data_IF_636515105977
#
_entry.id   IF_636515105977
#
_cell.length_a   1.000
_cell.length_b   1.000
_cell.length_c   1.000
_cell.angle_alpha   90.00
_cell.angle_beta   90.00
_cell.angle_gamma   90.00
#
_symmetry.space_group_name_H-M   'P 1'
#
loop_
_entity.id
_entity.type
_entity.pdbx_description
1 polymer ?
#
# COMPACT_ATOMS: atom_id res chain seq x y z
N UNK A 1 -11.51 -2.93 -18.15
CA UNK A 1 -10.73 -3.37 -16.54
C UNK A 1 -11.92 -4.51 -15.77
N UNK A 2 -11.84 -5.16 -15.13
CA UNK A 2 -12.60 -5.89 -13.88
C UNK A 2 -11.66 -5.31 -12.74
N UNK A 3 -12.34 -4.48 -12.40
CA UNK A 3 -12.58 -3.80 -10.93
C UNK A 3 -12.41 -5.40 -10.11
N UNK A 4 -11.25 -5.72 -9.61
CA UNK A 4 -10.85 -6.94 -8.04
C UNK A 4 -11.05 -6.30 -6.96
N UNK A 5 -11.33 -5.01 -6.36
CA UNK A 5 -11.24 -4.36 -5.36
C UNK A 5 -12.06 -3.34 -5.25
N UNK A 6 -13.15 -3.19 -3.96
CA UNK A 6 -14.16 -2.45 -4.01
C UNK A 6 -14.29 -1.42 -2.75
N UNK A 7 -14.93 -0.48 -2.76
CA UNK A 7 -14.85 0.50 -1.99
C UNK A 7 -14.93 -0.34 -0.22
N UNK A 8 -14.77 0.07 0.61
CA UNK A 8 -14.54 -0.91 2.09
C UNK A 8 -14.34 -1.98 2.26
N UNK A 9 -13.94 -2.83 1.30
CA UNK A 9 -13.19 -4.16 1.06
C UNK A 9 -11.86 -4.02 1.93
N UNK A 10 -12.00 -5.71 3.30
CA UNK A 10 -11.32 -6.00 3.83
C UNK A 10 -9.50 -6.64 2.64
N UNK A 11 -9.11 -6.12 2.06
CA UNK A 11 -8.11 -6.38 1.10
C UNK A 11 -6.43 -6.98 1.68
N UNK A 12 -5.41 -7.55 1.33
CA UNK A 12 -4.32 -7.56 1.57
C UNK A 12 -3.52 -7.30 0.56
N UNK A 13 -3.12 -5.44 0.58
CA UNK A 13 -1.69 -4.98 0.20
C UNK A 13 -0.33 -5.13 -0.20
N UNK A 14 -0.03 -5.85 -1.21
CA UNK A 14 1.48 -6.44 -1.69
C UNK A 14 1.79 -5.74 -2.01
N UNK A 15 2.97 -4.83 -2.09
CA UNK A 15 4.21 -3.99 -2.85
C UNK A 15 5.26 -4.91 -2.67
N UNK A 16 5.98 -5.37 -3.73
CA UNK A 16 7.27 -5.50 -4.33
C UNK A 16 8.48 -4.43 -4.04
N UNK A 17 9.17 -4.91 -3.28
CA UNK A 17 10.02 -3.69 -3.13
C UNK A 17 11.85 -3.88 -3.98
N UNK A 18 11.86 -5.06 -3.75
CA UNK A 18 13.50 -5.65 -4.74
C UNK A 18 14.31 -5.84 -3.50
N UNK A 19 14.27 -5.45 -2.36
CA UNK A 19 15.13 -4.97 -1.62
C UNK A 19 14.38 -5.88 0.01
N UNK A 20 15.64 -6.64 0.81
CA UNK A 20 15.38 -7.24 2.14
C UNK A 20 14.49 -6.41 3.35
N UNK A 21 13.60 -6.44 3.79
CA UNK A 21 12.69 -5.20 4.80
C UNK A 21 12.91 -5.90 5.79
N UNK A 22 13.80 -6.96 6.00
CA UNK A 22 13.71 -7.65 7.59
C UNK A 22 14.34 -7.08 8.55
N UNK A 23 15.68 -6.04 8.24
CA UNK A 23 16.38 -4.95 9.18
C UNK A 23 15.71 -3.58 8.95
N UNK A 24 14.73 -3.29 8.43
CA UNK A 24 13.84 -2.06 8.19
C UNK A 24 13.06 -1.86 9.81
N UNK A 25 13.71 -0.49 9.97
CA UNK A 25 13.10 0.06 11.27
C UNK A 25 11.55 0.81 11.14
N UNK A 26 11.26 1.23 10.25
CA UNK A 26 10.11 1.68 9.91
C UNK A 26 9.43 1.05 8.47
N UNK A 27 8.63 1.24 8.16
CA UNK A 27 7.49 0.05 7.04
C UNK A 27 6.47 1.49 6.79
N UNK A 28 5.81 1.75 5.61
CA UNK A 28 4.97 2.71 5.46
C UNK A 28 4.32 2.14 4.04
N UNK A 29 3.10 2.30 3.77
CA UNK A 29 2.60 2.10 2.58
C UNK A 29 1.71 3.77 2.71
N UNK A 30 2.37 4.74 1.30
CA UNK A 30 2.16 6.06 1.30
C UNK A 30 0.71 5.99 0.02
N UNK A 31 -0.30 6.35 0.42
CA UNK A 31 -1.03 6.75 -0.80
C UNK A 31 -1.70 7.70 -0.85
N UNK A 32 -1.99 8.26 -2.21
CA UNK A 32 -3.05 9.09 -2.64
C UNK A 32 -4.31 8.95 -2.93
N UNK A 33 -5.42 9.01 -2.58
CA UNK A 33 -6.42 8.69 -2.89
C UNK A 33 -7.01 9.47 -4.29
N UNK A 34 -8.34 9.37 -4.91
CA UNK A 34 -8.64 9.90 -6.08
C UNK A 34 -8.84 11.15 -5.84
N UNK A 35 -9.56 11.92 -4.94
CA UNK A 35 -9.69 12.87 -4.62
C UNK A 35 -8.47 13.88 -4.07
N UNK A 36 -7.74 13.32 -3.98
CA UNK A 36 -6.08 14.05 -3.67
C UNK A 36 -5.91 13.88 -2.44
N UNK A 37 -6.68 13.49 -1.50
CA UNK A 37 -6.47 13.38 0.12
C UNK A 37 -5.10 12.58 -0.22
N UNK A 38 -4.23 12.94 1.03
CA UNK A 38 -2.63 11.52 1.32
C UNK A 38 -3.01 11.14 2.92
N UNK A 39 -2.33 9.97 3.00
CA UNK A 39 -2.36 9.25 4.21
C UNK A 39 -0.82 8.20 4.16
N UNK A 40 -1.05 8.27 5.08
CA UNK A 40 0.21 6.67 5.09
C UNK A 40 -0.28 5.33 6.26
N UNK A 41 -0.17 3.88 5.77
CA UNK A 41 -0.89 2.91 6.56
C UNK A 41 0.82 2.58 7.15
N UNK A 42 1.04 2.39 8.12
CA UNK A 42 2.02 1.50 8.95
C UNK A 42 1.95 -0.26 8.38
N UNK A 43 2.62 -0.20 7.76
CA UNK A 43 3.20 -2.02 7.13
C UNK A 43 3.94 -3.13 7.63
N UNK A 44 3.59 -4.10 7.10
CA UNK A 44 5.00 -5.11 8.05
C UNK A 44 5.64 -5.66 6.67
N UNK A 45 6.79 -6.43 7.42
CA UNK A 45 7.13 -7.21 5.93
C UNK A 45 6.42 -8.50 6.18
N UNK A 46 6.52 -9.05 4.97
CA UNK A 46 5.88 -9.87 4.08
C UNK A 46 6.97 -10.96 4.23
N UNK A 47 6.24 -12.16 3.56
CA UNK A 47 6.52 -13.38 3.24
C UNK A 47 6.81 -13.44 1.59
N UNK A 48 7.71 -13.42 0.65
CA UNK A 48 9.32 -13.03 0.83
C UNK A 48 9.35 -11.91 1.53
N UNK A 49 10.41 -11.89 2.20
CA UNK A 49 10.99 -10.53 2.80
C UNK A 49 10.95 -9.05 2.50
N UNK A 50 11.03 -9.40 0.92
CA UNK A 50 10.86 -8.39 -0.53
C UNK A 50 9.64 -7.53 -0.56
N UNK A 51 8.85 -8.38 0.24
CA UNK A 51 7.22 -8.15 0.16
C UNK A 51 7.08 -6.65 1.43
N UNK A 52 6.12 -5.52 0.98
CA UNK A 52 5.88 -5.03 2.34
C UNK A 52 4.07 -5.06 2.05
N UNK A 53 3.41 -5.58 3.11
CA UNK A 53 2.17 -5.88 3.42
C UNK A 53 1.37 -5.20 4.22
N UNK A 54 0.14 -4.66 3.64
CA UNK A 54 -0.90 -4.14 4.61
C UNK A 54 -2.21 -4.57 4.18
N UNK A 55 -2.39 -5.14 5.88
CA UNK A 55 -4.04 -5.64 5.77
C UNK A 55 -5.11 -4.15 5.59
N UNK A 56 -5.79 -3.99 4.86
CA UNK A 56 -6.60 -2.65 4.61
C UNK A 56 -7.81 -3.24 5.26
N UNK A 57 -8.33 -2.01 6.34
CA UNK A 57 -9.44 -2.61 7.56
C UNK A 57 -10.34 -1.67 6.32
N UNK A 58 -12.14 -2.06 7.32
CA UNK A 58 -13.12 -1.67 6.72
C UNK A 58 -12.91 -0.17 6.26
N UNK A 59 -13.50 0.42 5.51
CA UNK A 59 -13.94 1.97 5.29
C UNK A 59 -12.53 2.71 5.02
N UNK A 60 -11.31 2.00 4.60
CA UNK A 60 -10.19 2.96 4.60
C UNK A 60 -9.62 2.64 3.16
N UNK A 61 -10.28 2.23 2.21
CA UNK A 61 -10.80 2.50 0.82
C UNK A 61 -12.02 3.47 0.84
N UNK A 62 -11.88 3.90 1.13
CA UNK A 62 -13.52 5.06 1.00
C UNK A 62 -14.15 5.44 -0.19
N UNK A 63 -12.83 6.04 -0.81
CA UNK A 63 -12.58 6.34 -2.21
C UNK A 63 -12.96 5.41 -3.59
N UNK A 64 -13.92 5.97 -4.15
CA UNK A 64 -14.01 5.25 -5.60
C UNK A 64 -12.87 6.04 -6.73
N UNK A 65 -12.08 4.71 -8.09
CA UNK A 65 -11.28 5.31 -8.81
C UNK A 65 -10.02 4.93 -8.46
N UNK A 66 -9.10 5.89 -9.01
CA UNK A 66 -7.36 5.34 -9.05
C UNK A 66 -6.32 6.01 -7.90
N UNK A 67 -6.47 4.97 -6.77
CA UNK A 67 -5.32 4.96 -5.89
C UNK A 67 -3.96 4.84 -5.96
N UNK A 68 -3.33 5.73 -5.80
CA UNK A 68 -1.41 5.46 -5.80
C UNK A 68 -0.99 5.32 -4.59
N UNK A 69 -0.44 3.75 -4.27
CA UNK A 69 0.30 3.41 -3.41
C UNK A 69 1.71 3.70 -3.77
N UNK A 70 2.58 4.05 -2.50
CA UNK A 70 3.86 3.89 -2.54
C UNK A 70 4.87 3.46 -1.46
N UNK A 71 5.44 2.51 -1.87
CA UNK A 71 5.74 1.65 -0.81
C UNK A 71 7.20 3.02 0.20
N UNK A 72 7.81 2.71 1.35
CA UNK A 72 8.79 3.69 2.19
C UNK A 72 9.07 2.52 3.15
N UNK A 73 10.42 2.15 2.90
CA UNK A 73 11.55 1.85 3.94
C UNK A 73 12.27 3.05 4.95
N UNK A 74 12.67 2.97 6.00
CA UNK A 74 14.05 3.38 6.68
C UNK A 74 14.35 2.26 7.09
N UNK A 75 15.40 2.37 7.03
CA UNK A 75 16.66 1.43 7.45
C UNK A 75 17.41 2.26 8.39
N UNK A 76 18.97 1.45 9.34
CA UNK A 76 19.21 2.47 10.31
C UNK A 76 20.44 3.62 9.83
N UNK A 77 20.71 3.46 8.37
CA UNK A 77 21.73 3.83 7.40
C UNK A 77 20.87 4.81 6.45
N UNK A 78 19.89 4.13 6.09
CA UNK A 78 19.65 4.78 4.49
C UNK A 78 17.51 4.95 4.73
N UNK A 79 16.82 5.44 3.61
CA UNK A 79 15.65 5.35 3.89
C UNK A 79 15.20 5.28 2.22
N UNK A 80 14.39 5.06 1.86
CA UNK A 80 13.72 5.17 0.48
C UNK A 80 12.24 4.85 0.32
N UNK A 81 11.89 5.23 -1.11
CA UNK A 81 10.88 5.21 -1.71
C UNK A 81 11.10 3.85 -2.42
N UNK A 82 9.50 3.31 -2.94
CA UNK A 82 9.27 2.42 -3.90
C UNK A 82 9.22 2.60 -5.01
N UNK A 83 8.74 2.25 -5.92
CA UNK A 83 7.67 2.83 -7.21
C UNK A 83 6.00 2.95 -6.87
N UNK A 84 5.53 3.94 -7.62
CA UNK A 84 4.26 3.82 -7.56
C UNK A 84 3.54 3.16 -8.21
N UNK A 85 2.72 2.25 -7.60
CA UNK A 85 1.56 1.28 -8.16
C UNK A 85 0.53 1.89 -7.91
N UNK A 86 -0.52 1.49 -8.66
CA UNK A 86 -1.78 1.79 -8.98
C UNK A 86 -2.75 0.89 -8.73
N UNK A 87 -3.60 1.28 -7.85
CA UNK A 87 -4.92 0.18 -7.50
C UNK A 87 -6.62 0.96 -7.58
N UNK A 88 -7.24 0.09 -8.96
CA UNK A 88 -8.61 0.74 -8.97
C UNK A 88 -9.49 0.03 -8.06
N UNK A 89 -10.26 1.17 -7.83
CA UNK A 89 -11.35 0.66 -6.61
C UNK A 89 -12.33 1.15 -6.94
N UNK A 90 -13.37 0.33 -7.07
CA UNK A 90 -14.70 0.61 -7.76
C UNK A 90 -16.48 0.25 -6.33
N UNK A 91 -17.22 0.57 -7.06
CA UNK A 91 -18.29 0.32 -5.95
C UNK A 91 -18.48 -0.75 -6.09
N UNK A 92 -19.48 -1.65 -5.21
CA UNK A 92 -19.82 -2.87 -5.31
C UNK A 92 -21.01 -3.36 -6.45
N UNK A 93 -21.54 -4.49 -6.76
CA UNK A 93 -22.35 -4.47 -7.77
C UNK A 93 -23.63 -4.59 -7.24
#
# INVERSE_FOLDING_TARGET
MKKETFVEDIVVLKLETGVDLSTATKLKIKYQKPNGERGEWEASVGDPPTIMEYEVKEKELDVDGWWRLQAYAEFSTWHGHGRIAHLDVGPHL
#
